data_IF_883622543931
#
_entry.id   IF_883622543931
#
_cell.length_a   1.000
_cell.length_b   1.000
_cell.length_c   1.000
_cell.angle_alpha   90.00
_cell.angle_beta   90.00
_cell.angle_gamma   90.00
#
_symmetry.space_group_name_H-M   'P 1'
#
loop_
_entity.id
_entity.type
_entity.pdbx_description
1 polymer ?
#
# COMPACT_ATOMS: atom_id res chain seq x y z
N UNK A 1 -4.45 17.04 8.86
CA UNK A 1 -3.36 16.40 9.04
C UNK A 1 -2.21 17.25 7.70
N UNK A 2 -1.26 17.68 8.60
CA UNK A 2 -0.25 18.63 8.50
C UNK A 2 0.62 17.59 7.70
N UNK A 3 0.89 18.01 6.36
CA UNK A 3 1.90 17.38 5.84
C UNK A 3 3.35 17.11 6.14
N UNK A 4 3.82 17.13 6.93
CA UNK A 4 4.85 17.09 7.22
C UNK A 4 4.79 15.59 8.94
N UNK A 5 3.40 15.41 9.28
CA UNK A 5 3.36 14.54 9.85
C UNK A 5 2.59 13.31 9.23
N UNK A 6 2.73 13.50 7.24
CA UNK A 6 1.96 12.47 6.72
C UNK A 6 3.48 11.57 6.21
N UNK A 7 4.26 12.73 6.26
CA UNK A 7 5.71 12.36 5.15
C UNK A 7 6.36 11.24 6.56
N UNK A 8 6.83 11.92 7.78
CA UNK A 8 7.30 11.57 8.94
C UNK A 8 6.70 10.12 9.16
N UNK A 9 5.54 9.85 8.96
CA UNK A 9 4.93 8.27 9.38
C UNK A 9 5.23 7.54 7.85
N UNK A 10 4.91 7.77 7.13
CA UNK A 10 5.26 6.86 5.89
C UNK A 10 7.00 7.04 5.72
N UNK A 11 7.80 7.65 5.82
CA UNK A 11 9.17 7.58 6.44
C UNK A 11 9.26 6.05 7.55
N UNK A 12 8.54 6.61 8.72
CA UNK A 12 9.04 5.48 9.36
C UNK A 12 8.16 4.16 8.86
N UNK A 13 7.09 4.42 8.29
CA UNK A 13 7.10 2.95 7.60
C UNK A 13 7.59 2.06 6.49
N UNK A 14 8.16 3.12 5.70
CA UNK A 14 9.44 2.38 4.89
C UNK A 14 10.12 2.00 6.01
N UNK A 15 11.03 2.58 6.71
CA UNK A 15 11.96 1.83 7.60
C UNK A 15 11.69 0.71 7.86
N UNK A 16 10.25 0.53 8.81
CA UNK A 16 10.46 -0.72 9.11
C UNK A 16 10.57 -1.77 7.93
N UNK A 17 9.94 -1.87 6.98
CA UNK A 17 9.76 -2.54 5.76
C UNK A 17 11.16 -3.29 5.71
N UNK A 18 12.15 -2.38 5.05
CA UNK A 18 13.54 -2.18 5.12
C UNK A 18 13.94 -3.00 6.05
N UNK A 19 13.71 -2.69 7.72
CA UNK A 19 14.39 -3.85 8.58
C UNK A 19 13.56 -5.10 8.80
N UNK A 20 12.66 -5.46 8.28
CA UNK A 20 11.59 -6.84 8.50
C UNK A 20 12.49 -7.38 6.96
N UNK A 21 12.96 -6.81 6.03
CA UNK A 21 13.17 -7.47 4.98
C UNK A 21 14.95 -7.80 4.94
N UNK A 22 15.40 -6.83 5.90
CA UNK A 22 16.56 -7.36 6.69
C UNK A 22 17.13 -8.24 7.45
N UNK A 23 15.68 -8.84 8.28
CA UNK A 23 15.78 -10.22 9.33
C UNK A 23 16.54 -11.20 8.32
N UNK A 24 17.52 -12.25 9.24
CA UNK A 24 17.73 -12.78 8.84
C UNK A 24 16.67 -14.13 9.33
N UNK A 25 16.53 -14.23 8.46
CA UNK A 25 15.11 -15.92 8.61
C UNK A 25 15.33 -17.65 8.50
N UNK A 26 17.25 -17.53 8.90
CA UNK A 26 17.92 -19.17 8.80
C UNK A 26 17.13 -19.61 10.11
N UNK A 27 17.00 -19.18 11.33
CA UNK A 27 16.77 -19.71 12.08
C UNK A 27 15.43 -19.52 12.58
N UNK A 28 14.27 -19.27 11.80
CA UNK A 28 12.93 -19.40 12.18
C UNK A 28 12.21 -21.07 11.55
N UNK A 29 11.52 -21.35 12.54
CA UNK A 29 10.83 -22.58 12.56
C UNK A 29 9.77 -22.48 11.56
N UNK A 30 9.09 -23.30 10.74
CA UNK A 30 7.87 -23.65 9.51
C UNK A 30 6.64 -23.03 10.31
N UNK A 31 6.43 -22.85 11.36
CA UNK A 31 5.71 -22.38 12.30
C UNK A 31 5.89 -20.57 12.04
N UNK A 32 7.08 -20.10 12.24
CA UNK A 32 7.11 -18.70 12.51
C UNK A 32 7.63 -18.65 11.23
N UNK A 33 7.59 -18.97 10.21
CA UNK A 33 7.88 -18.44 8.53
C UNK A 33 6.42 -18.16 8.18
N UNK A 34 5.29 -19.21 8.91
CA UNK A 34 3.94 -18.94 8.25
C UNK A 34 3.09 -17.45 9.02
N UNK A 35 3.55 -17.67 10.38
CA UNK A 35 2.77 -16.28 10.93
C UNK A 35 3.72 -15.34 10.41
N UNK A 36 4.95 -15.13 10.28
CA UNK A 36 5.33 -13.73 8.90
C UNK A 36 4.67 -13.67 8.22
N UNK A 37 4.50 -14.85 7.20
CA UNK A 37 3.70 -14.61 6.08
C UNK A 37 2.58 -13.69 6.38
N UNK A 38 1.64 -14.40 6.97
CA UNK A 38 0.29 -14.27 7.68
C UNK A 38 -0.01 -12.62 7.99
N UNK A 39 0.79 -12.30 8.93
CA UNK A 39 1.59 -10.72 9.40
C UNK A 39 1.16 -9.90 8.12
N UNK A 40 2.30 -10.25 7.31
CA UNK A 40 2.63 -9.60 5.92
C UNK A 40 1.74 -9.53 5.15
N UNK A 41 0.50 -10.50 5.09
CA UNK A 41 -0.41 -10.22 3.95
C UNK A 41 -1.67 -9.71 5.19
N UNK A 42 -1.14 -9.41 6.08
CA UNK A 42 -2.75 -8.33 6.98
C UNK A 42 -2.27 -6.97 6.69
N UNK A 43 -0.85 -7.09 7.08
CA UNK A 43 -0.41 -5.46 6.34
C UNK A 43 -0.77 -4.89 5.05
N UNK A 44 -0.75 -6.01 3.87
CA UNK A 44 -0.74 -5.55 2.59
C UNK A 44 -2.31 -5.34 2.62
N UNK A 45 -3.57 -6.16 3.21
CA UNK A 45 -4.65 -6.16 3.13
C UNK A 45 -5.20 -4.72 3.51
N UNK A 46 -4.40 -3.81 4.78
CA UNK A 46 -4.77 -2.78 5.24
C UNK A 46 -3.68 -2.03 4.70
N UNK A 47 -2.93 -2.19 3.95
CA UNK A 47 -2.55 -1.10 2.59
C UNK A 47 -3.44 -0.73 1.68
N UNK A 48 -3.77 -2.03 1.56
CA UNK A 48 -4.97 -2.08 0.18
C UNK A 48 -6.53 -1.41 0.27
N UNK A 49 -6.92 -1.31 1.68
CA UNK A 49 -7.80 -0.55 2.25
C UNK A 49 -7.41 0.34 2.23
N UNK A 50 -6.28 1.17 2.58
CA UNK A 50 -5.78 2.67 2.99
C UNK A 50 -5.80 3.42 1.16
N UNK A 51 -5.28 2.74 0.42
CA UNK A 51 -4.91 2.87 -1.18
C UNK A 51 -6.60 2.81 -1.76
N UNK A 52 -7.60 2.37 -1.54
CA UNK A 52 -8.74 2.61 -2.10
C UNK A 52 -9.63 3.81 -1.19
N UNK A 53 -9.06 3.91 -0.04
CA UNK A 53 -10.24 5.01 0.25
C UNK A 53 -9.38 6.40 0.20
N UNK A 54 -7.93 6.69 -0.42
CA UNK A 54 -6.88 7.36 -0.89
C UNK A 54 -7.45 7.76 -1.97
N UNK A 55 -7.55 7.13 -3.28
CA UNK A 55 -8.34 7.10 -4.42
C UNK A 55 -9.61 7.14 -4.61
N UNK A 56 -10.75 6.54 -3.57
CA UNK A 56 -12.22 7.19 -3.88
C UNK A 56 -11.84 8.71 -3.43
N UNK A 57 -11.27 9.02 -2.10
CA UNK A 57 -11.00 10.61 -1.88
C UNK A 57 -10.91 11.35 -3.83
N UNK A 58 -9.48 10.61 -4.25
CA UNK A 58 -8.94 11.30 -5.01
C UNK A 58 -10.34 11.61 -6.44
N UNK A 59 -11.07 11.06 -6.17
CA UNK A 59 -11.96 10.28 -7.49
C UNK A 59 -13.32 12.04 -6.80
N UNK A 60 -13.50 11.83 -5.50
CA UNK A 60 -14.19 12.81 -4.79
C UNK A 60 -13.96 14.53 -4.90
N UNK A 61 -12.33 14.44 -5.24
CA UNK A 61 -12.50 16.05 -6.09
C UNK A 61 -11.89 16.57 -6.85
N UNK A 62 -12.68 15.86 -7.49
CA UNK A 62 -12.77 15.35 -9.01
C UNK A 62 -10.83 15.61 -9.81
N UNK A 63 -10.16 14.80 -9.27
CA UNK A 63 -8.75 15.03 -9.46
C UNK A 63 -8.16 13.99 -10.77
N UNK A 64 -8.53 12.91 -11.02
CA UNK A 64 -7.85 11.98 -11.69
C UNK A 64 -8.62 10.86 -12.53
N UNK A 65 -8.07 10.74 -13.45
CA UNK A 65 -8.30 9.90 -14.97
C UNK A 65 -6.98 8.67 -14.34
N UNK A 66 -7.51 7.25 -15.30
CA UNK A 66 -7.66 5.97 -14.75
C UNK A 66 -5.61 6.17 -15.36
N UNK A 67 -5.50 7.25 -16.84
CA UNK A 67 -4.84 7.48 -17.15
C UNK A 67 -3.61 8.38 -16.28
N UNK A 68 -3.79 9.20 -15.61
CA UNK A 68 -2.91 9.99 -14.40
C UNK A 68 -2.83 8.97 -13.90
N UNK A 69 -3.23 7.89 -12.87
CA UNK A 69 -2.92 7.44 -11.57
C UNK A 69 -2.18 6.17 -12.73
N UNK A 70 -2.67 5.54 -13.66
CA UNK A 70 -1.64 4.60 -14.01
C UNK A 70 -0.08 5.30 -14.34
N UNK A 71 -0.04 6.22 -14.81
CA UNK A 71 1.37 7.03 -14.99
C UNK A 71 1.94 7.30 -13.61
N UNK A 72 1.15 7.90 -12.49
CA UNK A 72 1.84 8.31 -11.54
C UNK A 72 1.93 6.95 -10.36
N UNK A 73 1.43 5.94 -10.52
CA UNK A 73 1.83 4.83 -9.66
C UNK A 73 2.40 4.00 -10.74
N UNK A 74 2.69 3.97 -12.02
CA UNK A 74 3.54 3.15 -12.86
C UNK A 74 3.05 1.76 -12.45
N UNK A 75 1.89 1.85 -13.15
CA UNK A 75 0.79 0.47 -13.83
C UNK A 75 0.54 0.34 -14.47
N UNK A 76 -0.52 -0.56 -14.95
CA UNK A 76 -0.86 -0.48 -16.29
C UNK A 76 -2.25 0.41 -16.21
N UNK A 77 -2.69 0.56 -17.42
CA UNK A 77 -3.60 1.47 -17.12
C UNK A 77 -5.19 0.64 -16.88
N UNK A 78 -5.08 -0.45 -17.16
CA UNK A 78 -6.06 -1.76 -16.53
C UNK A 78 -6.29 -1.85 -15.23
N UNK A 79 -5.05 -1.85 -14.79
CA UNK A 79 -4.99 -1.86 -13.57
C UNK A 79 -5.22 -0.69 -12.61
N UNK A 80 -5.05 0.53 -12.79
CA UNK A 80 -5.71 1.63 -12.28
C UNK A 80 -7.50 1.67 -12.55
N UNK A 81 -7.73 1.24 -13.90
CA UNK A 81 -9.17 1.69 -13.94
C UNK A 81 -9.89 0.38 -13.24
N UNK A 82 -9.16 -0.95 -13.05
CA UNK A 82 -9.30 -1.48 -11.88
C UNK A 82 -9.55 -1.20 -10.16
N UNK A 83 -8.55 -0.63 -9.81
CA UNK A 83 -8.11 0.27 -8.33
C UNK A 83 -9.46 1.59 -8.07
N UNK A 84 -9.79 2.38 -9.53
CA UNK A 84 -10.65 3.41 -9.72
C UNK A 84 -11.82 2.53 -9.40
N UNK A 85 -12.69 1.71 -9.84
CA UNK A 85 -13.84 1.26 -9.67
C UNK A 85 -13.83 0.13 -8.43
N UNK A 86 -13.08 -0.66 -7.77
CA UNK A 86 -12.88 -0.85 -6.75
C UNK A 86 -13.03 0.35 -5.89
N UNK A 87 -12.52 1.34 -6.03
CA UNK A 87 -12.65 2.78 -4.76
C UNK A 87 -13.70 3.68 -5.17
N UNK A 88 -15.01 3.75 -6.22
CA UNK A 88 -15.88 4.11 -6.66
C UNK A 88 -16.99 3.28 -5.82
N UNK A 89 -17.26 2.38 -5.62
CA UNK A 89 -18.40 1.54 -5.30
C UNK A 89 -17.71 1.53 -3.45
#
# INVERSE_FOLDING_TARGET
>A
MRSKQVTDVLTALESAYKQVAALRLDDLSRTDLYALIERLDRLDHQRAALDRRLLGRLLAVGGSSAKDVARRLRISQGEAQRRLGQAAC
#
